data_IF_450211202371
#
_entry.id   IF_450211202371
#
_cell.length_a   1.000
_cell.length_b   1.000
_cell.length_c   1.000
_cell.angle_alpha   90.00
_cell.angle_beta   90.00
_cell.angle_gamma   90.00
#
_symmetry.space_group_name_H-M   'P 1'
#
loop_
_entity.id
_entity.type
_entity.pdbx_description
1 polymer ?
#
# COMPACT_ATOMS: atom_id res chain seq x y z
N UNK A 1 -34.34 5.42 3.27
CA UNK A 1 -32.95 5.06 3.46
C UNK A 1 -32.88 6.21 4.90
N UNK A 2 -32.57 5.49 6.01
CA UNK A 2 -31.74 6.36 7.21
C UNK A 2 -30.61 6.90 7.13
N UNK A 3 -30.35 7.86 6.89
CA UNK A 3 -28.91 8.37 6.25
C UNK A 3 -28.05 8.19 8.09
N UNK A 4 -28.02 7.87 8.83
CA UNK A 4 -27.81 7.56 10.15
C UNK A 4 -27.40 6.31 10.81
N UNK A 5 -28.05 5.75 9.42
CA UNK A 5 -27.77 4.27 10.23
C UNK A 5 -26.76 3.36 8.89
N UNK A 6 -26.66 4.32 7.44
CA UNK A 6 -25.71 3.82 6.55
C UNK A 6 -24.23 5.01 7.22
N UNK A 7 -24.27 5.96 8.16
CA UNK A 7 -23.10 6.25 8.30
C UNK A 7 -22.48 5.33 9.68
N UNK A 8 -23.00 4.75 9.94
CA UNK A 8 -22.73 3.59 11.46
C UNK A 8 -21.89 2.69 10.13
N UNK A 9 -22.65 1.76 9.49
CA UNK A 9 -22.15 1.10 8.95
C UNK A 9 -20.69 1.54 7.85
N UNK A 10 -20.76 2.38 7.45
CA UNK A 10 -19.33 3.22 7.14
C UNK A 10 -18.56 2.82 7.96
N UNK A 11 -18.82 3.46 9.30
CA UNK A 11 -17.60 3.60 10.45
C UNK A 11 -17.27 2.09 10.60
N UNK A 12 -18.02 1.10 10.50
CA UNK A 12 -17.58 -0.18 10.66
C UNK A 12 -16.88 -1.07 9.36
N UNK A 13 -17.29 -0.70 8.60
CA UNK A 13 -16.53 -0.92 7.16
C UNK A 13 -15.11 -0.33 7.19
N UNK A 14 -15.11 1.06 7.62
CA UNK A 14 -13.93 1.71 7.84
C UNK A 14 -13.00 1.00 8.86
N UNK A 15 -13.48 0.50 9.82
CA UNK A 15 -12.51 -0.58 11.11
C UNK A 15 -12.31 -1.65 10.19
N UNK A 16 -13.05 -2.30 9.82
CA UNK A 16 -12.67 -3.86 8.79
C UNK A 16 -11.44 -3.84 7.96
N UNK A 17 -11.58 -2.74 7.46
CA UNK A 17 -10.54 -2.23 6.54
C UNK A 17 -9.34 -1.87 7.44
N UNK A 18 -9.27 -1.54 8.43
CA UNK A 18 -7.76 -0.88 8.68
C UNK A 18 -7.42 -2.61 10.22
N UNK A 19 -8.51 -3.60 10.14
CA UNK A 19 -7.95 -4.68 10.42
C UNK A 19 -7.69 -6.00 9.16
N UNK A 20 -8.05 -5.83 8.06
CA UNK A 20 -7.93 -6.24 6.62
C UNK A 20 -6.58 -5.66 6.58
N UNK A 21 -6.28 -5.21 6.52
CA UNK A 21 -4.72 -4.43 5.97
C UNK A 21 -3.81 -4.57 7.02
N UNK A 22 -4.13 -4.76 8.10
CA UNK A 22 -2.71 -5.02 9.44
C UNK A 22 -2.48 -6.43 9.30
N UNK A 23 -3.57 -7.12 9.02
CA UNK A 23 -3.70 -8.75 8.46
C UNK A 23 -3.00 -8.60 7.82
N UNK A 24 -3.28 -8.39 6.67
CA UNK A 24 -2.20 -8.34 5.47
C UNK A 24 -1.05 -7.97 5.27
N UNK A 25 -0.51 -7.05 6.12
CA UNK A 25 0.62 -6.25 5.97
C UNK A 25 1.27 -7.51 7.16
N UNK A 26 0.76 -7.80 8.01
CA UNK A 26 1.57 -8.36 8.58
C UNK A 26 1.80 -10.12 8.39
N UNK A 27 0.69 -10.29 7.17
CA UNK A 27 0.84 -11.87 6.57
C UNK A 27 2.13 -11.80 5.49
N UNK A 28 1.91 -10.73 4.85
CA UNK A 28 3.15 -10.55 3.82
C UNK A 28 4.65 -10.77 4.64
N UNK A 29 4.64 -9.81 5.75
CA UNK A 29 5.85 -9.58 6.61
C UNK A 29 6.53 -11.09 6.66
N UNK A 30 5.32 -11.87 7.59
CA UNK A 30 5.92 -13.19 7.43
C UNK A 30 6.67 -13.98 6.24
N UNK A 31 5.67 -13.91 5.50
CA UNK A 31 6.37 -14.27 4.28
C UNK A 31 7.59 -13.61 3.65
N UNK A 32 7.92 -12.24 3.65
CA UNK A 32 9.00 -11.54 3.40
C UNK A 32 9.88 -11.93 4.06
N UNK A 33 10.00 -12.21 5.34
CA UNK A 33 10.82 -12.33 6.28
C UNK A 33 11.27 -13.93 6.59
N UNK A 34 10.39 -14.67 5.67
CA UNK A 34 10.91 -16.26 5.22
C UNK A 34 11.81 -16.66 4.32
N UNK A 35 11.98 -15.37 3.29
CA UNK A 35 13.10 -14.87 2.28
C UNK A 35 14.56 -14.92 2.58
N UNK A 36 15.44 -15.32 2.51
CA UNK A 36 16.98 -14.76 2.23
C UNK A 36 17.53 -14.27 1.27
N UNK A 37 18.55 -13.52 1.56
CA UNK A 37 19.50 -12.45 0.83
C UNK A 37 20.44 -13.34 0.66
N UNK A 38 21.03 -14.11 -0.56
CA UNK A 38 22.21 -14.93 -0.68
C UNK A 38 22.61 -14.55 -1.81
N UNK A 39 23.94 -14.36 -1.82
CA UNK A 39 24.83 -14.19 -3.24
C UNK A 39 26.04 -15.15 -3.19
N UNK A 40 26.75 -15.02 -4.26
CA UNK A 40 27.85 -15.94 -4.52
C UNK A 40 29.15 -15.53 -4.06
N UNK A 41 28.84 -14.21 -3.86
CA UNK A 41 30.16 -13.59 -3.36
C UNK A 41 29.52 -12.39 -2.86
N UNK A 42 30.75 -11.89 -2.32
CA UNK A 42 30.07 -10.73 -1.23
C UNK A 42 29.79 -9.67 -2.05
N UNK A 43 28.89 -9.08 -2.11
CA UNK A 43 28.17 -8.14 -2.89
C UNK A 43 28.85 -6.21 -2.41
N UNK A 44 29.04 -5.50 -3.32
CA UNK A 44 29.42 -4.25 -2.76
C UNK A 44 28.30 -3.46 -1.81
N UNK A 45 28.37 -2.20 -1.06
CA UNK A 45 27.59 -1.95 -0.08
C UNK A 45 26.55 -1.52 -1.07
N UNK A 46 26.81 -0.56 -2.41
CA UNK A 46 25.83 0.18 -3.20
C UNK A 46 24.79 -1.17 -3.79
N UNK A 47 25.52 -2.33 -4.22
CA UNK A 47 24.94 -3.06 -4.73
C UNK A 47 23.73 -4.10 -3.79
N UNK A 48 24.50 -4.21 -2.59
CA UNK A 48 23.63 -4.80 -1.32
C UNK A 48 22.34 -3.48 -1.35
N UNK A 49 22.56 -2.41 -1.35
CA UNK A 49 21.85 -1.56 -1.07
C UNK A 49 20.50 -1.25 -2.04
N UNK A 50 20.97 -1.24 -3.24
CA UNK A 50 19.90 -1.58 -4.09
C UNK A 50 19.15 -3.26 -4.86
N UNK A 51 20.09 -4.11 -4.57
CA UNK A 51 19.23 -5.01 -4.58
C UNK A 51 17.96 -5.63 -3.32
N UNK A 52 18.58 -5.13 -2.11
CA UNK A 52 17.77 -4.44 -0.55
C UNK A 52 16.43 -3.76 -1.12
N UNK A 53 16.78 -2.80 -1.57
CA UNK A 53 15.53 -1.48 -1.92
C UNK A 53 14.82 -2.24 -3.38
N UNK A 54 15.22 -2.64 -3.98
CA UNK A 54 14.42 -3.40 -4.86
C UNK A 54 13.60 -4.59 -4.32
N UNK A 55 14.04 -5.32 -3.53
CA UNK A 55 13.38 -5.90 -2.84
C UNK A 55 11.93 -5.52 -1.56
N UNK A 56 12.36 -4.67 -1.07
CA UNK A 56 11.34 -3.56 -0.56
C UNK A 56 10.15 -2.98 -1.23
N UNK A 57 10.76 -2.90 -2.50
CA UNK A 57 9.88 -1.86 -3.35
C UNK A 57 8.98 -3.23 -4.03
N UNK A 58 9.10 -4.30 -4.45
CA UNK A 58 8.60 -4.84 -4.45
C UNK A 58 7.45 -5.86 -3.82
N UNK A 59 7.97 -6.28 -2.38
CA UNK A 59 7.24 -5.84 -1.02
C UNK A 59 6.04 -4.83 -0.71
N UNK A 60 6.70 -3.46 -0.83
CA UNK A 60 5.49 -2.61 -1.24
C UNK A 60 4.35 -2.96 -2.20
N UNK A 61 4.67 -3.05 -3.09
CA UNK A 61 3.78 -3.24 -4.50
C UNK A 61 2.95 -4.14 -4.43
N UNK A 62 4.04 -5.45 -4.58
CA UNK A 62 2.66 -6.89 -4.48
C UNK A 62 1.81 -6.68 -2.97
N UNK A 63 1.93 -6.24 -1.65
CA UNK A 63 1.39 -6.27 -0.68
C UNK A 63 0.17 -5.33 -1.07
N UNK A 64 0.29 -4.62 -1.56
CA UNK A 64 -0.72 -3.38 -2.13
C UNK A 64 -1.69 -3.36 -3.04
N UNK A 65 -1.04 -4.13 -3.88
CA UNK A 65 -1.31 -4.69 -5.64
C UNK A 65 -2.14 -6.14 -4.65
N UNK A 66 -2.05 -7.14 -3.72
CA UNK A 66 -2.84 -8.48 -3.02
C UNK A 66 -4.30 -7.52 -2.70
N UNK A 67 -3.79 -6.36 -1.83
CA UNK A 67 -5.30 -6.17 -1.31
C UNK A 67 -6.03 -5.88 -1.85
N UNK A 68 -5.64 -4.50 -3.20
CA UNK A 68 -6.74 -4.21 -4.10
C UNK A 68 -6.91 -5.10 -4.51
N UNK A 69 -6.67 -5.75 -5.05
CA UNK A 69 -7.26 -7.18 -6.32
C UNK A 69 -8.32 -7.85 -5.31
N UNK A 70 -7.76 -7.88 -3.98
CA UNK A 70 -8.87 -8.53 -3.48
C UNK A 70 -10.51 -7.98 -3.18
N UNK A 71 -10.33 -6.60 -2.64
CA UNK A 71 -11.16 -5.26 -2.60
C UNK A 71 -12.27 -5.31 -3.65
N UNK A 72 -11.17 -4.83 -5.06
CA UNK A 72 -11.38 -4.97 -6.52
C UNK A 72 -12.57 -6.25 -6.87
N UNK A 73 -12.06 -7.49 -6.26
CA UNK A 73 -12.44 -8.86 -6.29
C UNK A 73 -14.20 -8.35 -5.64
N UNK A 74 -14.36 -8.00 -4.28
CA UNK A 74 -15.43 -7.89 -4.03
C UNK A 74 -16.28 -7.33 -4.85
N UNK A 75 -15.93 -6.04 -4.68
CA UNK A 75 -16.54 -5.06 -5.28
C UNK A 75 -17.42 -5.35 -6.96
N UNK A 76 -16.53 -6.28 -7.28
CA UNK A 76 -17.04 -6.56 -8.80
C UNK A 76 -18.01 -8.04 -8.84
N UNK A 77 -17.66 -8.70 -7.53
CA UNK A 77 -18.64 -9.47 -7.60
C UNK A 77 -20.10 -9.38 -6.91
N UNK A 78 -19.95 -8.56 -5.92
CA UNK A 78 -20.95 -7.84 -5.40
C UNK A 78 -22.01 -7.26 -6.39
N UNK A 79 -21.84 -6.35 -7.17
CA UNK A 79 -22.34 -5.68 -8.59
C UNK A 79 -23.02 -6.96 -9.49
N UNK A 80 -21.82 -7.77 -9.50
CA UNK A 80 -21.87 -8.82 -10.95
C UNK A 80 -23.09 -9.60 -10.36
N UNK A 81 -23.32 -9.74 -9.45
CA UNK A 81 -24.62 -10.65 -8.56
C UNK A 81 -25.94 -10.02 -7.87
N UNK A 82 -25.96 -8.92 -8.14
CA UNK A 82 -27.00 -7.78 -7.96
C UNK A 82 -27.16 -7.88 -6.78
N UNK A 83 -26.57 -7.95 -5.51
CA UNK A 83 -26.48 -8.49 -4.18
C UNK A 83 -27.10 -6.60 -3.77
N UNK A 84 -28.48 -7.44 -2.51
CA UNK A 84 -29.24 -6.57 -2.05
C UNK A 84 -28.23 -5.95 -1.04
N UNK A 85 -28.01 -4.25 -1.26
CA UNK A 85 -27.74 -4.31 0.51
C UNK A 85 -28.64 -4.43 1.53
N UNK A 86 -27.80 -4.55 2.57
CA UNK A 86 -28.69 -4.36 3.41
C UNK A 86 -29.40 -3.34 4.35
N UNK A 87 -28.81 -2.22 3.71
CA UNK A 87 -29.71 -0.80 3.92
C UNK A 87 -30.64 -0.23 2.89
N UNK A 88 -30.91 -1.27 1.62
CA UNK A 88 -31.46 -0.67 0.50
C UNK A 88 -30.91 0.07 -0.20
N UNK A 89 -30.01 0.51 0.14
CA UNK A 89 -29.24 1.85 -0.50
C UNK A 89 -28.55 1.25 -2.04
N UNK A 90 -28.91 0.35 -2.49
CA UNK A 90 -29.10 0.07 -4.09
C UNK A 90 -30.04 -0.47 -4.58
N UNK A 91 -31.33 -0.85 -4.25
CA UNK A 91 -32.87 -1.58 -4.49
C UNK A 91 -33.43 -1.31 -3.46
N UNK A 92 -34.53 -0.49 -3.52
CA UNK A 92 -36.02 -0.24 -2.71
C UNK A 92 -36.78 -1.92 -2.91
N UNK A 93 -37.69 -2.42 -1.99
CA UNK A 93 -38.44 -3.16 -1.97
C UNK A 93 -40.33 -2.64 -2.26
N UNK A 94 -40.88 -2.99 -2.94
CA UNK A 94 -42.05 -2.47 -2.90
C UNK A 94 -42.94 -3.95 -3.57
N UNK A 95 -43.66 -3.87 -2.35
CA UNK A 95 -45.15 -4.81 -2.16
C UNK A 95 -46.36 -4.33 -3.43
N UNK A 96 -46.80 -5.08 -4.35
CA UNK A 96 -47.80 -4.57 -4.92
C UNK A 96 -49.05 -5.44 -4.08
N UNK A 97 -50.13 -4.51 -4.27
CA UNK A 97 -51.54 -5.08 -3.72
C UNK A 97 -52.11 -6.29 -3.62
N UNK A 98 -51.36 -7.03 -4.74
CA UNK A 98 -51.77 -8.35 -4.25
C UNK A 98 -51.18 -9.18 -3.47
N UNK A 99 -50.66 -8.19 -2.93
CA UNK A 99 -49.94 -8.98 -1.42
C UNK A 99 -48.80 -10.26 -1.64
N UNK A 100 -48.52 -10.75 -2.92
CA UNK A 100 -47.63 -12.08 -3.72
C UNK A 100 -46.26 -11.57 -4.40
N UNK A 101 -46.43 -10.39 -4.89
CA UNK A 101 -45.38 -10.20 -6.13
C UNK A 101 -44.40 -8.80 -5.28
N UNK A 102 -43.12 -8.82 -4.79
CA UNK A 102 -42.05 -8.28 -4.88
C UNK A 102 -41.09 -7.69 -5.97
N UNK A 103 -41.44 -6.41 -6.23
CA UNK A 103 -40.77 -5.42 -7.13
C UNK A 103 -39.45 -5.42 -6.30
N UNK A 104 -37.95 -5.18 -7.11
CA UNK A 104 -36.95 -4.57 -6.81
C UNK A 104 -37.06 -3.35 -7.75
N UNK A 105 -36.87 -2.11 -7.27
CA UNK A 105 -36.27 -0.77 -7.99
C UNK A 105 -35.23 -0.19 -7.68
N UNK A 106 -34.32 0.17 -8.68
CA UNK A 106 -32.89 0.45 -8.36
C UNK A 106 -32.63 1.87 -7.77
N UNK A 107 -32.15 2.29 -7.09
CA UNK A 107 -31.70 3.50 -6.68
C UNK A 107 -31.08 4.20 -7.45
N UNK A 108 -31.50 5.55 -7.63
CA UNK A 108 -30.58 6.27 -8.18
C UNK A 108 -29.80 7.52 -7.57
N UNK A 109 -28.58 7.53 -7.51
CA UNK A 109 -28.22 8.46 -7.21
C UNK A 109 -27.66 9.79 -8.33
N UNK A 110 -27.74 11.43 -8.30
CA UNK A 110 -27.37 12.06 -8.98
C UNK A 110 -27.57 11.89 -10.59
N UNK A 111 -28.89 10.81 -10.68
CA UNK A 111 -29.28 10.37 -12.08
C UNK A 111 -28.39 9.35 -12.52
N UNK A 112 -27.43 8.60 -11.90
CA UNK A 112 -26.74 7.36 -12.10
C UNK A 112 -27.59 6.42 -11.21
N UNK A 113 -27.80 5.14 -11.90
CA UNK A 113 -28.42 3.76 -11.50
C UNK A 113 -27.51 3.01 -10.81
N UNK A 114 -28.06 2.77 -9.40
CA UNK A 114 -26.87 1.51 -9.00
C UNK A 114 -27.75 -0.33 -9.90
N UNK A 115 -27.89 -0.39 -10.83
CA UNK A 115 -28.21 -1.21 -11.77
C UNK A 115 -27.29 -1.01 -12.56
N UNK A 116 -26.97 0.22 -13.17
CA UNK A 116 -26.46 0.39 -14.40
C UNK A 116 -24.26 0.53 -13.50
N UNK A 117 -24.17 0.89 -12.61
CA UNK A 117 -23.22 1.62 -11.95
C UNK A 117 -23.62 0.98 -10.31
N UNK A 118 -22.40 0.21 -9.68
CA UNK A 118 -22.09 0.26 -8.41
C UNK A 118 -20.91 1.75 -7.71
N UNK A 119 -21.03 2.46 -8.66
CA UNK A 119 -20.20 4.22 -7.90
C UNK A 119 -20.52 4.82 -8.20
N UNK A 120 -22.34 4.88 -8.31
CA UNK A 120 -23.45 6.05 -8.02
C UNK A 120 -23.09 6.58 -6.68
N UNK A 121 -23.51 8.01 -6.31
CA UNK A 121 -23.13 8.39 -5.03
C UNK A 121 -24.10 9.84 -5.22
N UNK A 122 -24.01 10.06 -3.52
CA UNK A 122 -24.55 11.62 -3.46
C UNK A 122 -24.25 12.04 -2.27
N UNK A 123 -23.94 13.59 -2.03
CA UNK A 123 -23.40 14.03 -1.02
C UNK A 123 -24.31 13.49 0.39
N UNK A 124 -23.93 13.04 1.38
CA UNK A 124 -25.04 12.47 2.19
C UNK A 124 -25.39 13.54 3.42
N UNK A 125 -26.82 13.63 3.49
CA UNK A 125 -27.97 14.67 3.88
C UNK A 125 -28.78 14.04 5.12
N UNK A 126 -28.34 14.73 6.44
CA UNK A 126 -29.67 14.24 7.21
C UNK A 126 -30.55 15.37 6.78
N UNK A 127 -31.83 14.46 7.37
CA UNK A 127 -32.87 15.67 7.27
C UNK A 127 -33.79 15.34 8.12
N UNK A 128 -34.00 16.65 8.73
CA UNK A 128 -34.60 16.87 9.57
C UNK A 128 -36.51 16.23 10.01
N UNK A 129 -37.04 15.54 8.44
CA UNK A 129 -38.95 15.09 8.33
C UNK A 129 -38.48 14.03 7.24
N UNK A 130 -38.75 12.66 7.78
CA UNK A 130 -39.10 11.83 6.87
C UNK A 130 -39.52 11.89 5.43
N UNK A 131 -40.06 12.92 4.98
CA UNK A 131 -40.11 13.60 3.66
C UNK A 131 -38.99 13.89 2.79
N UNK A 132 -38.06 13.95 3.58
CA UNK A 132 -36.41 14.56 2.90
C UNK A 132 -36.19 16.00 2.16
N UNK A 133 -37.37 16.65 2.52
CA UNK A 133 -37.68 18.00 1.77
C UNK A 133 -37.02 19.63 2.64
N UNK A 134 -36.28 19.03 4.31
CA UNK A 134 -35.71 19.86 4.76
C UNK A 134 -34.22 19.44 5.08
N UNK A 135 -33.41 20.02 4.52
CA UNK A 135 -31.95 19.06 4.87
C UNK A 135 -31.83 20.17 6.22
N UNK A 136 -31.01 18.92 7.17
CA UNK A 136 -31.13 20.04 8.59
C UNK A 136 -29.37 19.83 8.60
N UNK A 137 -28.39 18.98 8.11
CA UNK A 137 -27.15 18.91 8.09
C UNK A 137 -26.31 18.13 6.53
N UNK A 138 -25.88 18.59 5.78
CA UNK A 138 -25.22 17.92 4.94
C UNK A 138 -23.57 17.79 6.28
N UNK A 139 -22.99 16.37 5.48
CA UNK A 139 -21.85 15.82 6.20
C UNK A 139 -20.72 15.97 5.35
N UNK A 140 -19.61 16.99 5.56
CA UNK A 140 -18.84 17.35 4.40
C UNK A 140 -17.79 16.48 4.10
N UNK A 141 -17.85 16.02 3.22
CA UNK A 141 -16.96 14.72 2.76
C UNK A 141 -17.27 13.48 2.38
N UNK A 142 -18.43 13.76 3.12
CA UNK A 142 -19.29 11.66 3.60
C UNK A 142 -20.32 12.04 2.29
N UNK A 143 -20.34 10.88 1.68
CA UNK A 143 -21.05 10.66 0.16
C UNK A 143 -22.12 9.30 0.82
N UNK A 144 -23.23 9.11 0.14
CA UNK A 144 -24.02 7.89 0.52
C UNK A 144 -23.96 7.25 -1.00
N UNK A 145 -23.92 5.62 -1.04
CA UNK A 145 -23.72 5.34 -2.68
C UNK A 145 -25.00 4.20 -2.55
N UNK A 146 -24.67 3.58 -3.88
CA UNK A 146 -24.96 2.11 -4.12
C UNK A 146 -24.93 1.24 -2.67
N UNK A 147 -23.42 0.58 -2.47
CA UNK A 147 -23.17 0.06 -1.76
C UNK A 147 -22.08 0.73 -0.52
N UNK A 148 -22.11 0.10 0.84
CA UNK A 148 -21.27 0.46 2.10
C UNK A 148 -20.05 0.72 1.46
N UNK A 149 -19.78 -0.21 0.47
CA UNK A 149 -17.94 0.04 0.13
C UNK A 149 -17.78 1.23 -0.70
N UNK A 150 -18.64 1.58 -1.65
CA UNK A 150 -19.05 2.36 -2.62
C UNK A 150 -19.07 3.95 -1.98
N UNK A 151 -19.90 3.98 -1.02
CA UNK A 151 -20.09 5.03 0.15
C UNK A 151 -18.86 5.78 0.96
N UNK A 152 -18.16 4.31 1.35
CA UNK A 152 -16.98 4.90 1.75
C UNK A 152 -15.45 5.36 1.20
N UNK A 153 -15.59 4.63 0.08
CA UNK A 153 -14.18 4.94 -1.26
C UNK A 153 -14.39 5.95 -1.25
N UNK A 154 -15.41 6.62 -1.93
CA UNK A 154 -15.91 8.29 -2.55
C UNK A 154 -16.16 9.19 -1.37
N UNK A 155 -15.79 8.64 -0.30
CA UNK A 155 -15.84 9.81 0.98
C UNK A 155 -14.22 10.19 0.96
N UNK A 156 -14.41 11.35 1.82
CA UNK A 156 -12.70 11.83 2.33
C UNK A 156 -12.76 12.13 3.83
N UNK A 157 -11.47 12.65 4.23
CA UNK A 157 -12.10 13.00 5.81
C UNK A 157 -11.71 14.48 6.18
N UNK A 158 -12.85 15.14 5.85
CA UNK A 158 -13.02 16.94 5.94
C UNK A 158 -13.81 16.73 6.94
N UNK A 159 -15.06 15.73 7.52
CA UNK A 159 -15.29 16.15 8.89
C UNK A 159 -14.55 15.22 9.84
N UNK A 160 -13.52 14.57 9.91
CA UNK A 160 -12.89 13.86 10.94
C UNK A 160 -12.00 15.26 11.52
N UNK A 161 -11.54 16.39 10.44
CA UNK A 161 -10.67 17.15 10.84
C UNK A 161 -11.49 18.40 11.73
N UNK A 162 -12.92 18.15 11.24
CA UNK A 162 -13.77 19.76 11.91
C UNK A 162 -14.33 19.06 13.23
N UNK A 163 -13.69 19.53 14.11
CA UNK A 163 -14.58 19.15 15.49
C UNK A 163 -16.16 19.78 15.13
N UNK A 164 -16.72 20.64 15.04
CA UNK A 164 -18.12 21.38 14.49
C UNK A 164 -18.82 20.25 13.83
N UNK A 165 -18.13 19.79 12.98
CA UNK A 165 -19.07 18.42 11.92
C UNK A 165 -19.06 17.28 12.76
N UNK A 166 -18.10 17.50 13.61
CA UNK A 166 -18.11 15.84 14.28
C UNK A 166 -19.10 16.07 15.24
N UNK A 167 -18.97 17.29 16.39
CA UNK A 167 -20.34 17.66 17.33
C UNK A 167 -21.74 17.48 16.56
N UNK A 168 -22.44 17.94 15.29
CA UNK A 168 -23.48 18.25 15.03
C UNK A 168 -23.85 16.43 14.13
N UNK A 169 -22.87 15.97 13.92
CA UNK A 169 -23.07 14.69 13.57
C UNK A 169 -23.24 13.67 14.72
N UNK A 170 -22.54 13.37 15.74
CA UNK A 170 -22.95 12.79 17.08
C UNK A 170 -24.32 12.99 17.34
N UNK A 171 -25.26 14.05 17.47
CA UNK A 171 -26.18 14.50 17.46
C UNK A 171 -27.57 14.33 17.51
N UNK A 172 -26.79 13.55 15.73
CA UNK A 172 -27.85 12.38 14.99
C UNK A 172 -27.12 10.97 15.16
N UNK A 173 -26.47 10.18 15.84
CA UNK A 173 -25.96 9.15 16.19
C UNK A 173 -26.36 8.77 17.27
N UNK A 174 -27.74 7.80 17.67
CA UNK A 174 -28.00 8.16 19.04
C UNK A 174 -27.51 6.97 19.85
N UNK A 175 -26.62 7.31 20.66
CA UNK A 175 -25.47 6.51 21.32
C UNK A 175 -26.58 6.60 22.87
N UNK A 176 -26.16 5.50 23.43
CA UNK A 176 -26.73 5.49 24.52
C UNK A 176 -25.40 5.48 26.06
N UNK A 177 -24.32 5.83 25.53
CA UNK A 177 -23.70 6.42 26.10
C UNK A 177 -22.93 7.68 25.58
N UNK A 178 -22.53 8.72 25.97
CA UNK A 178 -21.56 9.83 25.51
C UNK A 178 -20.08 9.44 24.83
N UNK A 179 -20.15 9.37 23.68
CA UNK A 179 -18.78 9.03 22.73
C UNK A 179 -18.15 10.22 23.09
N UNK A 180 -16.94 10.19 23.77
CA UNK A 180 -16.10 11.58 23.60
C UNK A 180 -15.15 11.07 22.03
N UNK A 181 -15.27 11.46 21.03
CA UNK A 181 -14.28 12.03 19.84
C UNK A 181 -13.88 13.59 19.54
N UNK A 182 -12.61 13.30 19.75
CA UNK A 182 -12.13 14.00 19.21
C UNK A 182 -11.77 14.20 17.59
N UNK A 183 -11.69 15.68 16.84
CA UNK A 183 -11.02 15.71 15.51
C UNK A 183 -9.66 15.74 15.49
N UNK A 184 -9.00 15.18 14.26
CA UNK A 184 -8.00 14.82 14.03
C UNK A 184 -7.03 16.26 13.78
N UNK A 185 -5.96 15.83 14.15
CA UNK A 185 -5.21 17.40 14.25
C UNK A 185 -4.93 18.09 12.75
N UNK A 186 -4.94 19.22 12.09
CA UNK A 186 -4.66 19.21 10.23
C UNK A 186 -3.15 20.00 11.04
N UNK A 187 -2.13 19.80 12.26
CA UNK A 187 -0.86 20.67 12.39
C UNK A 187 0.09 19.37 12.52
N UNK A 188 -0.43 18.22 12.76
CA UNK A 188 0.44 16.77 12.35
C UNK A 188 0.39 16.39 10.83
N UNK A 189 1.90 16.31 10.62
CA UNK A 189 2.25 16.19 9.26
C UNK A 189 1.47 14.51 8.83
N UNK A 190 0.73 14.24 7.62
CA UNK A 190 0.36 13.21 7.24
C UNK A 190 0.40 13.44 5.66
N UNK A 191 0.56 12.47 5.24
CA UNK A 191 0.86 12.19 3.75
C UNK A 191 -0.38 12.41 2.95
N UNK A 192 -1.85 12.52 3.51
CA UNK A 192 -2.89 12.46 2.89
C UNK A 192 -3.52 13.97 3.36
N UNK A 193 -3.86 15.07 3.08
CA UNK A 193 -5.05 15.82 2.84
C UNK A 193 -6.21 15.63 3.32
N UNK A 194 -7.17 16.37 3.89
CA UNK A 194 -8.43 16.56 4.58
C UNK A 194 -9.08 16.01 3.52
N UNK A 195 -9.16 16.16 2.26
CA UNK A 195 -9.52 16.48 1.07
C UNK A 195 -9.66 14.68 0.22
N UNK A 196 -8.28 14.11 0.71
CA UNK A 196 -7.83 12.81 0.08
C UNK A 196 -9.65 11.68 0.70
N UNK A 197 -9.36 10.75 -0.59
CA UNK A 197 -10.75 10.07 -0.68
C UNK A 197 -10.18 8.79 0.03
N UNK A 198 -11.13 7.95 1.19
CA UNK A 198 -10.48 6.70 1.61
C UNK A 198 -10.25 5.96 0.67
N UNK A 199 -10.94 5.82 -1.03
CA UNK A 199 -9.92 4.80 -1.33
C UNK A 199 -8.29 5.33 -1.82
N UNK A 200 -8.64 6.40 -2.00
CA UNK A 200 -7.04 7.14 -1.93
C UNK A 200 -5.83 6.85 -1.00
N UNK A 201 -6.50 6.79 0.15
CA UNK A 201 -5.91 6.20 1.32
C UNK A 201 -5.35 4.79 1.39
N UNK A 202 -6.75 3.57 1.06
CA UNK A 202 -6.33 2.40 0.64
C UNK A 202 -5.31 2.12 -0.36
N UNK A 203 -5.46 2.76 -1.45
CA UNK A 203 -4.03 2.49 -2.53
C UNK A 203 -2.63 2.57 -1.81
N UNK A 204 -2.61 3.28 -0.75
CA UNK A 204 -1.66 3.19 0.02
C UNK A 204 -1.25 2.29 1.21
N UNK A 205 -2.31 1.52 1.25
CA UNK A 205 -2.70 0.78 2.64
C UNK A 205 -2.97 1.60 3.72
N UNK A 206 -3.51 2.71 3.71
CA UNK A 206 -3.64 3.88 4.60
C UNK A 206 -2.29 4.06 5.63
N UNK A 207 -1.02 3.88 5.31
CA UNK A 207 -0.16 3.56 5.70
C UNK A 207 0.86 5.30 5.35
N UNK A 208 0.89 5.88 6.52
CA UNK A 208 1.82 7.41 6.57
C UNK A 208 3.41 7.00 6.12
N UNK A 209 4.22 6.22 6.55
CA UNK A 209 5.41 5.97 5.88
C UNK A 209 5.95 4.71 6.05
N UNK A 210 6.57 4.29 5.29
CA UNK A 210 7.29 2.93 5.06
C UNK A 210 9.06 3.21 5.57
N UNK A 211 9.50 2.82 6.52
CA UNK A 211 10.86 2.67 6.78
C UNK A 211 11.55 2.09 7.02
N UNK A 212 12.50 1.29 6.19
CA UNK A 212 12.83 0.22 5.88
C UNK A 212 14.02 0.88 6.57
N UNK A 213 15.72 -0.48 7.57
CA UNK A 213 16.32 -0.61 8.24
C UNK A 213 17.34 -1.26 6.84
N UNK A 214 18.28 -0.94 6.30
CA UNK A 214 19.41 -1.72 5.83
C UNK A 214 20.65 -1.55 6.50
N UNK A 215 21.33 -2.77 6.80
CA UNK A 215 22.63 -3.19 7.69
C UNK A 215 23.48 -4.18 6.62
N UNK A 216 23.87 -2.72 5.77
CA UNK A 216 25.46 -3.71 5.27
C UNK A 216 26.34 -4.19 6.26
N UNK A 217 26.76 -3.50 7.19
CA UNK A 217 27.66 -4.56 8.16
C UNK A 217 27.24 -6.06 9.02
N UNK A 218 26.31 -6.08 8.88
CA UNK A 218 25.43 -7.50 9.03
C UNK A 218 25.86 -8.27 8.31
N UNK A 219 25.29 -8.24 6.87
CA UNK A 219 25.56 -8.64 5.65
C UNK A 219 27.10 -8.79 5.73
N UNK A 220 27.82 -7.94 5.65
CA UNK A 220 29.35 -8.44 5.44
C UNK A 220 30.18 -9.16 6.23
N UNK A 221 29.60 -9.17 7.31
CA UNK A 221 29.94 -10.41 8.95
C UNK A 221 29.79 -11.75 8.39
N UNK A 222 28.19 -11.96 8.01
CA UNK A 222 28.11 -13.31 7.65
C UNK A 222 28.36 -13.34 6.30
N UNK A 223 28.70 -12.77 5.07
CA UNK A 223 29.08 -12.98 3.75
C UNK A 223 30.63 -13.27 3.49
N UNK A 224 31.18 -12.72 4.53
CA UNK A 224 33.36 -12.86 3.93
C UNK A 224 33.51 -13.75 4.04
N UNK A 225 34.46 -14.01 2.93
CA UNK A 225 35.44 -15.08 2.73
C UNK A 225 36.15 -15.31 3.85
N UNK A 226 36.45 -16.68 4.05
CA UNK A 226 37.28 -17.12 4.97
C UNK A 226 38.63 -16.60 4.86
N UNK A 227 39.20 -16.97 3.77
CA UNK A 227 39.95 -16.36 2.96
C UNK A 227 40.38 -15.58 1.70
N UNK A 228 40.77 -14.68 1.73
CA UNK A 228 41.13 -13.98 0.50
C UNK A 228 42.76 -14.06 -0.27
N UNK A 229 42.50 -14.61 -1.43
CA UNK A 229 43.56 -14.76 -2.17
C UNK A 229 43.73 -13.64 -3.48
N UNK A 230 45.10 -13.16 -3.53
CA UNK A 230 45.22 -12.63 -4.45
C UNK A 230 46.28 -13.21 -5.96
N UNK A 231 46.22 -12.86 -6.89
CA UNK A 231 47.13 -13.25 -7.57
C UNK A 231 48.08 -12.32 -8.34
N UNK A 232 49.12 -12.27 -8.24
CA UNK A 232 49.96 -11.36 -8.63
C UNK A 232 50.46 -11.57 -10.12
N UNK A 233 49.90 -11.07 -10.97
CA UNK A 233 50.26 -11.17 -12.49
C UNK A 233 51.62 -10.54 -12.33
N UNK A 234 53.07 -11.20 -12.20
CA UNK A 234 54.17 -10.13 -12.50
C UNK A 234 54.18 -10.46 -14.06
N UNK A 235 54.79 -9.45 -14.61
CA UNK A 235 54.71 -9.45 -16.04
C UNK A 235 56.24 -10.05 -16.49
N UNK A 236 56.77 -10.90 -15.66
CA UNK A 236 57.57 -11.45 -16.46
C UNK A 236 57.80 -12.58 -17.11
N UNK A 237 57.60 -12.10 -18.66
CA UNK A 237 57.47 -13.28 -19.32
C UNK A 237 59.09 -14.22 -19.55
N UNK A 238 58.72 -15.96 -19.96
CA UNK A 238 59.27 -16.38 -19.94
C UNK A 238 60.41 -16.18 -20.54
N UNK A 239 60.45 -15.58 -21.39
CA UNK A 239 61.22 -14.42 -22.85
C UNK A 239 61.92 -13.56 -22.01
N UNK A 240 61.77 -12.90 -21.47
CA UNK A 240 62.38 -12.00 -19.92
C UNK A 240 63.36 -12.71 -19.37
N UNK A 241 63.25 -13.90 -18.81
CA UNK A 241 63.91 -14.81 -17.96
C UNK A 241 65.24 -15.38 -18.72
N UNK A 242 64.44 -15.41 -20.35
CA UNK A 242 65.96 -15.88 -21.02
C UNK A 242 66.56 -15.51 -21.71
N UNK A 243 65.97 -14.28 -21.77
CA UNK A 243 66.77 -13.15 -22.12
C UNK A 243 67.87 -12.69 -21.51
N UNK A 244 67.36 -12.51 -20.18
CA UNK A 244 68.34 -11.79 -18.91
C UNK A 244 69.59 -13.14 -19.14
N UNK A 245 69.06 -14.79 -19.35
CA UNK A 245 70.15 -15.59 -18.85
C UNK A 245 71.24 -15.25 -20.03
N UNK A 246 70.99 -15.21 -20.96
CA UNK A 246 72.02 -15.49 -22.01
C UNK A 246 72.28 -13.67 -22.48
N UNK A 247 72.20 -12.68 -21.83
CA UNK A 247 72.99 -11.71 -21.82
C UNK A 247 73.95 -11.58 -20.62
N UNK A 248 73.78 -12.23 -19.58
CA UNK A 248 74.78 -12.29 -18.44
C UNK A 248 75.92 -13.77 -19.27
N UNK A 249 75.73 -14.78 -19.32
CA UNK A 249 76.45 -15.58 -20.47
C UNK A 249 77.23 -14.98 -21.06
N UNK A 250 76.61 -14.46 -22.20
CA UNK A 250 77.37 -13.22 -23.35
C UNK A 250 77.81 -12.36 -22.77
N UNK A 251 77.61 -11.69 -21.39
CA UNK A 251 78.42 -10.59 -21.24
C UNK A 251 79.51 -11.08 -20.44
N UNK A 252 79.38 -12.17 -19.48
CA UNK A 252 80.82 -12.83 -18.84
C UNK A 252 81.96 -13.35 -19.75
N UNK A 253 81.50 -14.05 -20.80
CA UNK A 253 82.54 -14.81 -21.72
C UNK A 253 83.09 -13.97 -22.58
N UNK A 254 82.13 -12.45 -22.68
CA UNK A 254 83.03 -11.22 -23.78
C UNK A 254 83.98 -10.71 -22.69
N UNK A 255 83.96 -10.25 -21.42
CA UNK A 255 84.63 -9.35 -20.30
C UNK A 255 85.82 -10.88 -19.91
N UNK A 256 85.23 -11.68 -19.68
CA UNK A 256 86.88 -13.11 -19.82
C UNK A 256 87.41 -12.95 -20.76
N UNK A 257 87.22 -12.69 -22.00
CA UNK A 257 87.91 -12.76 -23.21
C UNK A 257 89.17 -11.52 -23.16
N UNK A 258 87.95 -10.39 -22.58
CA UNK A 258 88.91 -9.16 -22.65
C UNK A 258 90.01 -8.86 -21.54
N UNK A 259 89.66 -9.54 -20.13
CA UNK A 259 90.54 -9.56 -19.34
C UNK A 259 91.64 -11.08 -19.02
N UNK A 260 91.58 -11.77 -19.83
CA UNK A 260 92.19 -12.81 -19.79
C UNK A 260 93.29 -12.85 -20.77
N UNK A 261 94.52 -12.45 -21.01
CA UNK A 261 96.02 -12.20 -22.04
C UNK A 261 96.00 -13.81 -22.75
N UNK A 262 95.77 -13.67 -24.19
CA UNK A 262 96.05 -14.82 -24.66
C UNK A 262 97.72 -15.33 -24.22
#
# INVERSE_FOLDING_TARGET
>A
NDPRIVVSYAFQALGAFCELIESTINNSLIQFNSTQYITASVASSDLFQSQAQSFIDQFKLSTTNNFLLSLNMIRKTTQGNAFLSGQLTNYQLMVLDDKQTVLTISMAYSGCSCHLSSTCVNQLSIYKNDSGNVTSFDVPGFYIGCYVIETLLQSTLQCFYDQTCIDELLLYLTTASPINVTALDPSLSSQYSEDSTIEYLLNSLMIEEWNPIQIYDRYYDECQPIECTYTIKTRNSVIYIITTMFGIIGGLITVLKLVVPR
#
